data_IF_704500246057
#
_entry.id   IF_704500246057
#
_cell.length_a   1.000
_cell.length_b   1.000
_cell.length_c   1.000
_cell.angle_alpha   90.00
_cell.angle_beta   90.00
_cell.angle_gamma   90.00
#
_symmetry.space_group_name_H-M   'P 1'
#
loop_
_entity.id
_entity.type
_entity.pdbx_description
1 polymer ?
#
# COMPACT_ATOMS: atom_id res chain seq x y z
N UNK A 1 8.08 -66.38 -16.47
CA UNK A 1 7.02 -65.26 -15.71
C UNK A 1 5.81 -64.69 -16.48
N UNK A 2 4.41 -64.79 -16.23
CA UNK A 2 3.26 -64.64 -16.90
C UNK A 2 3.65 -63.54 -17.06
N UNK A 3 2.48 -62.68 -17.99
CA UNK A 3 2.37 -61.42 -18.69
C UNK A 3 1.59 -60.61 -17.29
N UNK A 4 1.17 -61.71 -16.21
CA UNK A 4 -0.10 -60.70 -15.58
C UNK A 4 0.75 -60.53 -14.41
N UNK A 5 2.00 -60.82 -14.31
CA UNK A 5 3.77 -60.42 -13.18
C UNK A 5 3.96 -59.29 -14.03
N UNK A 6 4.33 -59.39 -15.01
CA UNK A 6 4.67 -58.26 -15.65
C UNK A 6 3.70 -56.54 -15.58
N UNK A 7 2.89 -56.66 -16.01
CA UNK A 7 1.42 -55.75 -15.63
C UNK A 7 1.72 -55.47 -14.24
N UNK A 8 1.57 -56.37 -13.03
CA UNK A 8 1.13 -56.08 -11.66
C UNK A 8 2.72 -55.63 -11.26
N UNK A 9 3.84 -55.71 -12.08
CA UNK A 9 5.48 -54.86 -11.70
C UNK A 9 5.36 -53.34 -12.32
N UNK A 10 4.84 -53.55 -13.37
CA UNK A 10 4.40 -52.36 -13.97
C UNK A 10 3.50 -51.11 -12.83
N UNK A 11 2.61 -52.00 -13.01
CA UNK A 11 1.48 -51.34 -11.81
C UNK A 11 2.23 -50.32 -10.49
N UNK A 12 3.09 -51.45 -9.66
CA UNK A 12 3.80 -51.37 -8.74
C UNK A 12 5.01 -50.05 -9.03
N UNK A 13 5.34 -49.87 -10.26
CA UNK A 13 6.20 -48.52 -10.53
C UNK A 13 5.88 -47.37 -11.06
N UNK A 14 4.67 -47.66 -11.64
CA UNK A 14 3.77 -46.46 -12.25
C UNK A 14 2.92 -45.71 -10.91
N UNK A 15 2.83 -46.71 -9.72
CA UNK A 15 2.32 -45.88 -8.57
C UNK A 15 3.71 -45.43 -7.83
N UNK A 16 4.47 -45.95 -7.97
CA UNK A 16 5.47 -45.85 -7.12
C UNK A 16 6.29 -44.00 -7.50
N UNK A 17 6.51 -44.11 -8.98
CA UNK A 17 6.38 -42.49 -10.04
C UNK A 17 5.84 -41.76 -9.96
N UNK A 18 4.45 -42.14 -9.68
CA UNK A 18 3.13 -41.38 -9.34
C UNK A 18 3.70 -40.40 -7.78
N UNK A 19 3.79 -41.23 -6.70
CA UNK A 19 3.91 -40.80 -5.18
C UNK A 19 5.40 -39.60 -5.43
N UNK A 20 6.15 -40.34 -6.03
CA UNK A 20 7.34 -39.64 -6.43
C UNK A 20 7.40 -38.37 -7.06
N UNK A 21 6.73 -38.38 -8.06
CA UNK A 21 6.20 -37.10 -8.55
C UNK A 21 5.48 -35.84 -7.89
N UNK A 22 4.36 -36.27 -7.29
CA UNK A 22 3.64 -35.67 -6.10
C UNK A 22 4.40 -34.85 -5.09
N UNK A 23 5.48 -35.58 -4.57
CA UNK A 23 6.48 -35.36 -3.83
C UNK A 23 7.05 -34.14 -4.09
N UNK A 24 7.82 -34.06 -5.12
CA UNK A 24 8.65 -33.19 -5.82
C UNK A 24 7.78 -32.29 -6.15
N UNK A 25 6.57 -31.82 -6.82
CA UNK A 25 6.03 -30.97 -7.01
C UNK A 25 5.28 -30.10 -5.74
N UNK A 26 5.16 -31.15 -4.29
CA UNK A 26 4.86 -30.42 -3.22
C UNK A 26 5.96 -29.84 -2.69
N UNK A 27 7.08 -30.25 -2.56
CA UNK A 27 8.66 -29.70 -2.37
C UNK A 27 8.68 -28.56 -3.33
N UNK A 28 8.72 -28.48 -4.52
CA UNK A 28 8.37 -27.25 -5.35
C UNK A 28 7.59 -25.97 -5.01
N UNK A 29 6.86 -26.53 -5.12
CA UNK A 29 5.02 -25.34 -4.57
C UNK A 29 5.62 -24.93 -3.37
N UNK A 30 5.99 -25.64 -2.53
CA UNK A 30 6.29 -25.53 -1.10
C UNK A 30 7.23 -23.95 -0.71
N UNK A 31 8.64 -24.70 -1.91
CA UNK A 31 9.52 -23.64 -1.93
C UNK A 31 9.27 -22.67 -2.72
N UNK A 32 8.39 -22.46 -3.75
CA UNK A 32 8.14 -21.17 -4.37
C UNK A 32 6.74 -20.73 -3.22
N UNK A 33 6.01 -21.04 -2.53
CA UNK A 33 5.43 -20.70 -1.56
C UNK A 33 5.92 -19.63 -0.50
N UNK A 34 7.49 -20.39 -0.10
CA UNK A 34 8.49 -19.37 0.84
C UNK A 34 9.11 -18.51 -0.11
N UNK A 35 9.09 -18.68 -0.76
CA UNK A 35 10.17 -17.06 -1.51
C UNK A 35 8.80 -15.72 -1.21
N UNK A 36 7.80 -16.38 -1.90
CA UNK A 36 6.76 -15.32 -1.94
C UNK A 36 5.65 -14.81 -0.48
N UNK A 37 6.18 -15.94 0.48
CA UNK A 37 5.67 -15.96 1.48
C UNK A 37 6.76 -15.02 2.47
N UNK A 38 7.10 -14.61 2.22
CA UNK A 38 8.16 -13.94 3.88
C UNK A 38 9.45 -14.74 3.93
N UNK A 39 10.62 -13.83 4.39
CA UNK A 39 11.86 -14.74 5.18
C UNK A 39 11.54 -15.81 5.84
N UNK A 40 12.39 -17.02 6.30
CA UNK A 40 11.28 -18.13 7.16
C UNK A 40 12.74 -17.68 8.36
N UNK A 41 11.67 -17.54 9.51
CA UNK A 41 12.21 -17.38 10.77
C UNK A 41 11.69 -18.64 11.53
N UNK A 42 11.75 -19.07 11.84
CA UNK A 42 12.15 -21.02 12.39
C UNK A 42 11.05 -20.97 13.43
N UNK A 43 10.50 -22.20 12.95
CA UNK A 43 8.85 -22.70 13.88
C UNK A 43 8.23 -21.67 14.25
N UNK A 44 7.46 -20.91 13.46
CA UNK A 44 5.85 -20.17 13.97
C UNK A 44 5.76 -19.11 13.73
N UNK A 45 6.90 -18.47 12.75
CA UNK A 45 6.52 -16.51 12.88
C UNK A 45 7.27 -16.37 11.48
N UNK A 46 6.38 -16.78 10.57
CA UNK A 46 6.67 -16.10 9.13
C UNK A 46 6.33 -14.85 8.86
N UNK A 47 7.34 -13.74 8.78
CA UNK A 47 6.96 -12.42 8.27
C UNK A 47 6.80 -12.10 7.24
N UNK A 48 5.64 -12.30 6.82
CA UNK A 48 4.41 -12.77 5.47
C UNK A 48 4.67 -11.21 4.70
N UNK A 49 5.18 -11.07 3.78
CA UNK A 49 5.48 -9.96 2.87
C UNK A 49 4.02 -9.55 2.43
N UNK A 50 2.71 -10.13 2.68
CA UNK A 50 1.47 -9.89 2.31
C UNK A 50 1.20 -9.36 4.04
N UNK A 51 1.44 -9.77 4.96
CA UNK A 51 1.04 -8.89 6.52
C UNK A 51 1.93 -7.21 6.21
N UNK A 52 2.93 -7.23 5.75
CA UNK A 52 3.76 -5.71 5.38
C UNK A 52 3.24 -4.89 4.44
N UNK A 53 2.41 -5.53 3.64
CA UNK A 53 1.54 -5.02 2.92
C UNK A 53 -0.06 -4.37 3.42
N UNK A 54 -0.25 -5.20 4.01
CA UNK A 54 -1.31 -5.11 4.91
C UNK A 54 -1.54 -3.88 5.78
N UNK A 55 -0.39 -4.06 6.41
CA UNK A 55 -0.29 -3.18 7.70
C UNK A 55 0.34 -1.73 6.65
N UNK A 56 1.13 -1.43 5.82
CA UNK A 56 1.20 -0.21 4.81
C UNK A 56 0.38 0.21 4.71
N UNK A 57 -0.53 -0.55 3.55
CA UNK A 57 -1.81 -0.61 3.42
C UNK A 57 -3.39 0.45 4.20
N UNK A 58 -3.11 -0.22 5.43
CA UNK A 58 -4.21 0.30 7.10
C UNK A 58 -3.17 1.87 7.25
N UNK A 59 -1.90 1.91 7.27
CA UNK A 59 -1.05 3.15 7.41
C UNK A 59 -1.74 4.38 6.80
N UNK A 60 -1.33 3.61 5.17
CA UNK A 60 -1.93 4.82 4.34
C UNK A 60 -3.59 4.61 4.47
N UNK A 61 -4.45 4.07 4.94
CA UNK A 61 -5.93 4.48 4.94
C UNK A 61 -5.77 5.56 6.01
N UNK A 62 -4.96 5.44 7.07
CA UNK A 62 -5.45 6.11 8.61
C UNK A 62 -5.05 7.51 8.42
N UNK A 63 -3.69 7.71 7.60
CA UNK A 63 -3.79 8.88 7.13
C UNK A 63 -3.92 9.91 6.50
N UNK A 64 -4.66 8.73 5.49
CA UNK A 64 -5.75 9.24 4.05
C UNK A 64 -6.51 9.98 4.45
N UNK A 65 -7.21 9.14 5.70
CA UNK A 65 -8.51 9.35 6.61
C UNK A 65 -8.75 10.59 6.88
N UNK A 66 -7.18 11.25 7.41
CA UNK A 66 -7.31 12.47 8.06
C UNK A 66 -7.44 13.62 7.80
N UNK A 67 -7.30 13.56 5.45
CA UNK A 67 -6.94 14.47 5.00
C UNK A 67 -8.66 15.32 4.66
N UNK A 68 -9.56 14.90 4.97
CA UNK A 68 -11.48 15.15 4.89
C UNK A 68 -10.93 16.00 6.32
N UNK A 69 -10.92 15.59 7.09
CA UNK A 69 -10.67 16.66 8.62
C UNK A 69 -10.11 17.95 8.31
N UNK A 70 -8.58 17.33 7.78
CA UNK A 70 -7.66 19.01 7.67
C UNK A 70 -8.06 19.58 7.19
N UNK A 71 -8.14 19.53 5.80
CA UNK A 71 -8.69 20.47 3.96
C UNK A 71 -9.36 21.49 4.62
N UNK A 72 -10.92 21.24 4.93
CA UNK A 72 -11.79 22.73 5.82
C UNK A 72 -11.03 23.34 6.53
N UNK A 73 -10.86 22.83 7.76
CA UNK A 73 -10.26 24.06 8.69
C UNK A 73 -9.09 25.22 7.60
N UNK A 74 -8.33 24.17 7.03
CA UNK A 74 -7.12 24.36 6.56
C UNK A 74 -7.93 25.60 5.22
N UNK A 75 -8.56 25.22 4.31
CA UNK A 75 -9.27 26.30 3.38
C UNK A 75 -9.97 27.42 3.86
N UNK A 76 -10.71 27.28 5.02
CA UNK A 76 -11.06 28.25 5.95
C UNK A 76 -10.03 29.53 6.76
N UNK A 77 -8.94 28.85 7.23
CA UNK A 77 -7.81 29.65 7.52
C UNK A 77 -7.57 30.57 5.78
N UNK A 78 -6.85 30.08 4.83
CA UNK A 78 -6.77 30.10 3.54
C UNK A 78 -7.61 31.73 3.40
N UNK A 79 -8.97 31.15 3.23
CA UNK A 79 -10.14 32.13 2.89
C UNK A 79 -9.74 33.57 3.86
N UNK A 80 -9.86 33.50 5.50
CA UNK A 80 -9.35 34.43 6.03
C UNK A 80 -8.58 35.51 6.09
N UNK A 81 -7.14 34.57 5.39
CA UNK A 81 -5.89 35.28 5.32
C UNK A 81 -6.17 36.12 3.53
N UNK A 82 -7.15 35.62 2.48
CA UNK A 82 -7.52 36.34 1.41
C UNK A 82 -8.05 37.33 1.61
N UNK A 83 -9.10 37.29 2.52
CA UNK A 83 -10.01 38.32 3.18
C UNK A 83 -9.21 39.37 3.71
N UNK A 84 -8.43 39.31 4.70
CA UNK A 84 -7.31 40.31 5.27
C UNK A 84 -6.82 41.17 4.30
N UNK A 85 -6.01 40.03 3.55
CA UNK A 85 -4.92 40.93 2.70
C UNK A 85 -6.04 41.73 1.57
N UNK A 86 -7.00 41.46 1.15
CA UNK A 86 -8.05 42.35 -0.03
C UNK A 86 -8.08 43.54 1.20
N UNK A 87 -8.89 43.76 2.42
CA UNK A 87 -9.01 44.98 3.22
C UNK A 87 -7.89 45.68 3.47
N UNK A 88 -6.30 44.96 3.69
CA UNK A 88 -5.12 45.55 3.76
C UNK A 88 -5.08 46.32 2.25
N UNK A 89 -5.24 46.13 1.22
CA UNK A 89 -5.54 46.52 -0.01
C UNK A 89 -6.21 47.75 -0.50
N UNK A 90 -7.20 47.76 0.46
CA UNK A 90 -8.54 48.14 0.04
C UNK A 90 -7.46 50.21 1.10
N UNK A 91 -7.39 49.14 1.94
CA UNK A 91 -7.16 50.21 3.00
C UNK A 91 -5.71 51.03 2.31
N UNK A 92 -4.74 50.65 1.84
CA UNK A 92 -3.51 51.25 1.00
C UNK A 92 -3.80 52.33 0.17
N UNK A 93 -4.62 51.81 -0.57
CA UNK A 93 -5.17 52.66 -1.91
C UNK A 93 -6.37 53.64 -1.16
N UNK A 94 -6.79 53.47 -0.19
CA UNK A 94 -7.44 54.83 0.54
C UNK A 94 -6.25 55.83 1.00
N UNK A 95 -5.31 55.26 1.54
CA UNK A 95 -4.44 56.29 2.21
C UNK A 95 -3.36 57.10 0.99
N UNK A 96 -3.48 56.53 -0.13
CA UNK A 96 -2.59 56.67 -1.39
C UNK A 96 -3.29 58.08 -2.02
N UNK A 97 -4.62 57.63 -1.91
CA UNK A 97 -5.41 58.60 -2.34
C UNK A 97 -6.19 59.83 -1.69
N UNK A 98 -5.59 59.65 0.09
CA UNK A 98 -5.89 60.42 1.01
C UNK A 98 -4.62 61.93 0.27
N UNK A 99 -3.16 60.84 0.82
CA UNK A 99 -1.93 61.84 0.65
C UNK A 99 -1.75 62.68 -0.66
N UNK A 100 -2.85 62.33 -1.94
CA UNK A 100 -2.07 62.11 -3.15
C UNK A 100 -3.50 63.97 -3.16
N UNK A 101 -4.53 63.68 -2.47
CA UNK A 101 -5.17 64.99 -2.02
C UNK A 101 -4.92 66.21 -1.37
N UNK A 102 -3.61 65.69 -0.44
CA UNK A 102 -3.16 66.86 0.64
C UNK A 102 -2.19 67.46 -0.76
N UNK A 103 -1.09 66.42 -1.60
CA UNK A 103 -0.17 67.15 -1.92
C UNK A 103 -0.35 68.01 -3.53
N UNK A 104 -2.01 67.79 -4.16
CA UNK A 104 -2.78 68.47 -4.42
C UNK A 104 -3.85 69.67 -4.63
N UNK A 105 -3.34 70.65 -4.10
CA UNK A 105 -4.64 71.71 -3.06
C UNK A 105 -5.09 72.53 -4.81
#
# INVERSE_FOLDING_TARGET
MSPFTWLALLSVVAVAALFLALAFFLVAITSQLEQIGGEPRDYGAKASFLSKIRLGVRAIEVETSNIPKQVPPLNATLTAVRDGLVAIDNNLGGVIAGVSRQVSP
#
